data_IF_018920171250
#
_entry.id   IF_018920171250
#
_cell.length_a   1.000
_cell.length_b   1.000
_cell.length_c   1.000
_cell.angle_alpha   90.00
_cell.angle_beta   90.00
_cell.angle_gamma   90.00
#
_symmetry.space_group_name_H-M   'P 1'
#
loop_
_entity.id
_entity.type
_entity.pdbx_description
1 polymer ?
#
# COMPACT_ATOMS: atom_id res chain seq x y z
N UNK A 1 -15.43 25.19 22.21
CA UNK A 1 -15.48 23.87 22.70
C UNK A 1 -16.45 23.07 21.99
N UNK A 2 -16.64 22.47 20.78
CA UNK A 2 -17.57 21.79 20.23
C UNK A 2 -16.72 20.60 19.95
N UNK A 3 -17.17 19.70 20.52
CA UNK A 3 -16.57 18.44 20.95
C UNK A 3 -17.54 17.76 19.64
N UNK A 4 -17.33 17.71 18.22
CA UNK A 4 -17.66 17.27 16.75
C UNK A 4 -17.35 15.75 16.77
N UNK A 5 -18.59 14.86 17.25
CA UNK A 5 -18.70 13.46 17.33
C UNK A 5 -18.19 12.90 16.54
N UNK A 6 -17.25 12.23 16.45
CA UNK A 6 -16.90 10.53 15.69
C UNK A 6 -18.11 10.49 14.79
N UNK A 7 -17.48 10.81 13.48
CA UNK A 7 -18.39 10.46 12.17
C UNK A 7 -18.21 9.14 11.85
N UNK A 8 -19.47 8.04 12.32
CA UNK A 8 -19.75 6.82 12.22
C UNK A 8 -19.14 6.44 11.26
N UNK A 9 -17.86 5.46 11.58
CA UNK A 9 -16.75 4.41 10.92
C UNK A 9 -18.08 4.03 9.97
N UNK A 10 -18.36 4.30 8.66
CA UNK A 10 -19.00 3.07 7.99
C UNK A 10 -19.05 1.94 8.05
N UNK A 11 -19.04 0.94 9.20
CA UNK A 11 -18.95 -0.23 8.83
C UNK A 11 -19.79 -1.11 8.02
N UNK A 12 -19.22 -1.01 6.82
CA UNK A 12 -20.35 -2.18 5.95
C UNK A 12 -20.90 -3.44 6.78
N UNK A 13 -21.95 -3.65 7.36
CA UNK A 13 -22.07 -5.11 8.25
C UNK A 13 -21.90 -6.25 7.66
N UNK A 14 -21.61 -6.30 6.01
CA UNK A 14 -21.68 -7.50 5.20
C UNK A 14 -19.62 -7.69 5.30
N UNK A 15 -18.79 -6.74 5.69
CA UNK A 15 -17.20 -7.16 5.74
C UNK A 15 -16.60 -7.73 7.12
N UNK A 16 -17.89 -7.89 7.99
CA UNK A 16 -17.42 -8.76 9.23
C UNK A 16 -17.95 -10.24 8.89
N UNK A 17 -18.57 -10.68 7.65
CA UNK A 17 -18.80 -12.12 7.09
C UNK A 17 -17.44 -12.54 6.18
N UNK A 18 -16.90 -11.53 5.60
CA UNK A 18 -15.77 -11.88 4.83
C UNK A 18 -14.85 -12.18 5.50
N UNK A 19 -14.14 -13.75 5.48
CA UNK A 19 -12.88 -13.99 6.14
C UNK A 19 -11.57 -15.01 5.29
N UNK A 20 -10.70 -14.98 5.21
CA UNK A 20 -9.85 -16.06 4.48
C UNK A 20 -10.51 -17.22 4.72
N UNK A 21 -10.53 -18.27 4.31
CA UNK A 21 -11.17 -19.32 4.03
C UNK A 21 -10.05 -20.19 3.88
N UNK A 22 -9.10 -20.98 4.31
CA UNK A 22 -7.82 -21.62 3.69
C UNK A 22 -8.16 -23.03 2.70
N UNK A 23 -9.72 -23.53 3.41
CA UNK A 23 -10.19 -24.93 2.56
C UNK A 23 -10.29 -24.46 1.05
N UNK A 24 -10.62 -23.03 0.72
CA UNK A 24 -10.74 -22.74 -1.18
C UNK A 24 -9.94 -22.74 -1.67
N UNK A 25 -8.19 -22.91 -1.14
CA UNK A 25 -7.24 -22.32 -1.89
C UNK A 25 -6.82 -24.10 -2.36
N UNK A 26 -6.86 -24.26 -3.81
CA UNK A 26 -6.59 -25.62 -4.22
C UNK A 26 -4.89 -25.54 -5.05
N UNK A 27 -4.12 -26.94 -5.73
CA UNK A 27 -3.04 -26.65 -5.66
C UNK A 27 -2.16 -25.58 -6.66
N UNK A 28 -3.33 -25.09 -7.58
CA UNK A 28 -2.80 -24.23 -7.80
C UNK A 28 -2.66 -22.45 -7.42
N UNK A 29 -3.20 -22.18 -6.47
CA UNK A 29 -3.24 -20.85 -5.51
C UNK A 29 -1.92 -21.31 -4.77
N UNK A 30 -1.30 -22.63 -4.43
CA UNK A 30 -0.36 -22.19 -3.46
C UNK A 30 0.86 -22.64 -4.32
N UNK A 31 0.92 -23.50 -5.90
CA UNK A 31 1.63 -23.36 -6.46
C UNK A 31 2.02 -21.51 -6.74
N UNK A 32 1.25 -20.81 -7.21
CA UNK A 32 1.36 -19.29 -6.87
C UNK A 32 1.91 -18.87 -6.15
N UNK A 33 1.49 -18.54 -5.08
CA UNK A 33 2.19 -18.46 -3.86
C UNK A 33 3.79 -18.70 -3.67
N UNK A 34 3.84 -20.02 -3.77
CA UNK A 34 5.59 -20.64 -3.68
C UNK A 34 6.39 -19.65 -4.85
N UNK A 35 6.04 -19.95 -6.13
CA UNK A 35 6.64 -19.40 -7.63
C UNK A 35 7.15 -17.47 -7.18
N UNK A 36 6.00 -16.63 -6.58
CA UNK A 36 5.96 -15.76 -6.78
C UNK A 36 6.95 -15.44 -5.35
N UNK A 37 6.49 -15.64 -4.31
CA UNK A 37 7.41 -15.76 -2.94
C UNK A 37 8.45 -16.61 -2.70
N UNK A 38 9.23 -16.98 -3.83
CA UNK A 38 10.35 -17.73 -4.03
C UNK A 38 11.23 -16.75 -5.16
N UNK A 39 10.55 -16.04 -5.98
CA UNK A 39 11.15 -14.90 -7.11
C UNK A 39 11.28 -13.36 -6.16
N UNK A 40 9.93 -13.05 -5.80
CA UNK A 40 10.66 -12.09 -5.06
C UNK A 40 11.00 -11.79 -3.41
N UNK A 41 11.25 -12.95 -2.89
CA UNK A 41 11.76 -13.03 -1.81
C UNK A 41 13.64 -13.15 -1.76
N UNK A 42 14.19 -13.86 -2.95
CA UNK A 42 15.32 -13.68 -2.84
C UNK A 42 15.96 -12.46 -3.40
N UNK A 43 14.78 -11.53 -3.74
CA UNK A 43 15.42 -9.97 -4.61
C UNK A 43 15.48 -9.34 -2.70
N UNK A 44 14.72 -9.21 -2.36
CA UNK A 44 14.07 -8.43 -1.14
C UNK A 44 15.21 -8.10 -0.51
N UNK A 45 16.78 -8.75 -0.32
CA UNK A 45 17.79 -8.12 0.27
C UNK A 45 18.49 -6.95 -0.61
N UNK A 46 18.67 -7.41 -1.40
CA UNK A 46 18.77 -6.20 -2.82
C UNK A 46 18.01 -4.82 -3.05
N UNK A 47 16.86 -5.21 -3.27
CA UNK A 47 15.85 -4.33 -3.25
C UNK A 47 14.99 -3.12 -2.16
N UNK A 48 14.52 -3.94 -1.23
CA UNK A 48 13.71 -3.83 -0.35
C UNK A 48 14.11 -2.61 0.43
N UNK A 49 13.34 -1.53 0.45
CA UNK A 49 13.55 -1.07 2.49
C UNK A 49 13.74 -1.31 3.39
N UNK A 50 15.00 -1.34 4.13
CA UNK A 50 15.30 -2.06 5.32
C UNK A 50 13.91 -2.17 6.25
N UNK A 51 13.32 -1.04 6.59
CA UNK A 51 11.59 -1.20 7.45
C UNK A 51 10.82 -2.13 7.02
N UNK A 52 10.82 -2.38 5.53
CA UNK A 52 9.70 -3.48 4.68
C UNK A 52 10.42 -4.56 5.29
N UNK A 53 11.95 -5.08 5.13
CA UNK A 53 12.57 -6.20 5.25
C UNK A 53 11.98 -6.81 6.84
N UNK A 54 12.50 -5.85 7.71
CA UNK A 54 12.30 -6.05 9.41
C UNK A 54 10.34 -6.54 9.51
N UNK A 55 9.48 -5.70 9.14
CA UNK A 55 8.62 -6.27 8.53
C UNK A 55 7.88 -7.83 8.39
N UNK A 56 8.31 -7.83 7.76
CA UNK A 56 8.31 -9.06 6.68
C UNK A 56 9.00 -10.28 7.41
N UNK A 57 9.89 -10.09 8.11
CA UNK A 57 10.42 -10.73 9.29
C UNK A 57 9.36 -11.16 10.38
N UNK A 58 9.23 -10.21 10.96
CA UNK A 58 7.81 -10.09 12.15
C UNK A 58 6.84 -10.86 11.59
N UNK A 59 6.31 -10.50 10.58
CA UNK A 59 5.10 -11.21 10.42
C UNK A 59 5.36 -12.52 9.94
N UNK A 60 6.65 -13.12 9.40
CA UNK A 60 6.38 -14.97 9.44
C UNK A 60 6.07 -15.05 8.23
N UNK A 61 6.39 -14.20 7.10
CA UNK A 61 5.70 -14.64 6.11
C UNK A 61 6.59 -15.88 5.08
N UNK A 62 6.17 -16.98 4.82
CA UNK A 62 7.09 -18.08 4.40
C UNK A 62 6.38 -18.46 2.62
N UNK A 63 7.44 -19.46 1.67
CA UNK A 63 6.51 -19.94 0.82
C UNK A 63 6.15 -20.99 0.95
N UNK A 64 6.69 -21.99 1.89
CA UNK A 64 5.72 -22.86 2.49
C UNK A 64 4.03 -23.50 2.44
N UNK A 65 3.56 -21.82 2.98
CA UNK A 65 2.06 -21.57 3.06
C UNK A 65 1.46 -20.25 2.71
N UNK A 66 0.76 -20.68 1.91
CA UNK A 66 0.01 -19.33 1.61
C UNK A 66 -0.49 -18.68 3.14
N UNK A 67 -0.31 -17.48 2.95
CA UNK A 67 -0.18 -16.56 4.50
C UNK A 67 -1.18 -16.36 5.17
N UNK A 68 -1.76 -16.55 6.22
CA UNK A 68 -2.55 -16.77 7.28
C UNK A 68 -3.23 -15.20 7.40
N UNK A 69 -4.03 -14.54 7.10
CA UNK A 69 -4.55 -13.16 7.26
C UNK A 69 -4.51 -12.93 8.96
N UNK A 70 -5.36 -14.22 9.70
CA UNK A 70 -5.98 -14.05 11.18
C UNK A 70 -4.57 -13.43 12.46
N UNK A 71 -3.31 -14.72 11.48
CA UNK A 71 -2.18 -14.13 11.82
C UNK A 71 -1.46 -13.51 11.63
N UNK A 72 -1.15 -13.27 10.64
CA UNK A 72 -0.76 -11.61 10.15
C UNK A 72 -1.24 -10.47 10.92
N UNK A 73 -2.65 -10.24 10.76
CA UNK A 73 -3.71 -9.35 12.00
C UNK A 73 -3.26 -9.42 13.02
N UNK A 74 -3.03 -10.44 13.77
CA UNK A 74 -2.52 -10.47 15.27
C UNK A 74 -1.01 -9.52 15.55
N UNK A 75 0.00 -10.52 14.60
CA UNK A 75 1.03 -9.84 15.01
C UNK A 75 1.01 -8.04 14.79
N UNK A 76 0.63 -7.45 12.97
CA UNK A 76 0.46 -6.48 13.25
C UNK A 76 -0.37 -5.66 14.27
N UNK A 77 -1.13 -5.89 15.11
CA UNK A 77 -2.12 -5.62 16.01
C UNK A 77 -1.06 -5.31 17.43
N UNK A 78 -0.44 -6.20 17.52
CA UNK A 78 0.38 -6.16 18.54
C UNK A 78 1.76 -4.95 18.64
N UNK A 79 1.79 -4.86 17.22
CA UNK A 79 3.34 -3.73 17.15
C UNK A 79 2.74 -2.50 16.81
N UNK A 80 2.04 -1.93 15.75
CA UNK A 80 1.21 -0.79 15.21
C UNK A 80 -0.50 -0.39 15.91
N UNK A 81 -0.74 -1.22 15.78
CA UNK A 81 -2.54 -1.37 16.52
C UNK A 81 -3.06 -1.63 15.12
N UNK A 82 -2.29 -1.68 14.03
CA UNK A 82 -3.31 -2.06 12.47
C UNK A 82 -3.52 -3.78 12.75
N UNK A 83 -4.72 -4.09 11.89
CA UNK A 83 -5.30 -5.21 11.63
C UNK A 83 -5.61 -5.40 10.08
N UNK A 84 -5.72 -6.65 9.37
CA UNK A 84 -6.19 -6.99 8.06
C UNK A 84 -7.33 -7.14 8.00
N UNK A 85 -7.63 -6.66 7.46
CA UNK A 85 -9.55 -6.79 6.81
C UNK A 85 -9.41 -7.44 5.80
N UNK A 86 -10.69 -8.81 5.92
CA UNK A 86 -10.61 -9.43 4.62
C UNK A 86 -11.74 -8.71 3.79
N UNK A 87 -11.51 -8.20 2.42
CA UNK A 87 -12.55 -7.75 1.29
C UNK A 87 -12.69 -9.12 -0.04
N UNK A 88 -14.21 -8.74 -0.64
CA UNK A 88 -14.35 -9.72 -1.40
C UNK A 88 -13.59 -8.96 -2.94
N UNK A 89 -12.67 -8.09 -2.65
CA UNK A 89 -12.02 -7.19 -3.58
C UNK A 89 -11.91 -5.94 -4.31
N UNK A 90 -12.11 -4.91 -4.86
CA UNK A 90 -12.43 -3.76 -4.78
C UNK A 90 -13.46 -3.28 -4.24
N UNK A 91 -13.00 -2.47 -3.13
CA UNK A 91 -14.13 -1.78 -2.56
C UNK A 91 -14.30 -0.30 -2.80
N UNK A 92 -15.57 0.42 -2.23
CA UNK A 92 -15.87 1.64 -2.22
C UNK A 92 -14.42 2.63 -1.67
N UNK A 93 -14.02 3.61 -2.60
CA UNK A 93 -13.37 4.72 -1.87
C UNK A 93 -13.68 5.33 -0.16
N UNK A 94 -14.91 5.11 -0.15
CA UNK A 94 -15.24 5.61 1.09
C UNK A 94 -14.89 4.51 2.00
N UNK A 95 -15.52 3.25 1.91
CA UNK A 95 -15.19 2.20 2.87
C UNK A 95 -13.67 1.82 2.93
N UNK A 96 -12.93 1.94 1.57
CA UNK A 96 -11.58 1.95 2.10
C UNK A 96 -10.78 3.10 2.77
N UNK A 97 -10.93 4.44 2.34
CA UNK A 97 -10.38 5.11 3.55
C UNK A 97 -11.06 5.11 4.83
N UNK A 98 -11.96 4.92 5.11
CA UNK A 98 -12.46 4.33 6.67
C UNK A 98 -11.70 3.44 7.20
N UNK A 99 -12.05 2.20 6.63
CA UNK A 99 -10.84 1.27 6.55
C UNK A 99 -9.45 1.60 7.26
N UNK A 100 -8.67 2.20 6.08
CA UNK A 100 -7.21 2.65 6.77
C UNK A 100 -7.16 3.41 7.70
N UNK A 101 -8.36 4.58 7.68
CA UNK A 101 -8.18 5.88 9.35
C UNK A 101 -8.44 5.00 10.61
N UNK A 102 -9.44 3.84 10.56
CA UNK A 102 -9.68 2.83 11.57
C UNK A 102 -8.48 1.76 11.66
N UNK A 103 -7.24 1.87 11.23
CA UNK A 103 -6.11 0.83 11.10
C UNK A 103 -6.25 0.00 10.68
N UNK A 104 -7.54 -0.07 9.63
CA UNK A 104 -7.09 -1.80 8.97
C UNK A 104 -7.37 -1.67 8.01
N UNK A 105 -6.11 -2.42 7.46
CA UNK A 105 -5.55 -2.20 5.74
C UNK A 105 -6.55 -3.42 5.21
N UNK A 106 -7.22 -3.04 4.20
CA UNK A 106 -8.38 -4.38 3.44
C UNK A 106 -7.10 -5.14 2.66
N UNK A 107 -7.78 -6.66 2.53
CA UNK A 107 -6.88 -7.52 1.95
C UNK A 107 -7.84 -8.28 0.98
N UNK A 108 -7.58 -8.74 -0.03
CA UNK A 108 -8.27 -10.07 -0.94
C UNK A 108 -7.84 -11.25 -0.79
N UNK A 109 -8.48 -12.15 -0.80
CA UNK A 109 -8.37 -13.48 -0.03
C UNK A 109 -8.11 -14.71 -1.56
N UNK A 110 -7.93 -14.08 -2.46
CA UNK A 110 -8.04 -14.80 -3.79
C UNK A 110 -6.69 -14.52 -4.01
N UNK A 111 -5.83 -15.75 -4.94
CA UNK A 111 -4.56 -15.52 -5.83
C UNK A 111 -4.99 -15.59 -7.24
N UNK A 112 -4.13 -14.69 -8.05
CA UNK A 112 -4.26 -14.56 -9.53
C UNK A 112 -3.82 -15.89 -9.98
N UNK A 113 -3.92 -16.28 -11.42
CA UNK A 113 -3.59 -17.25 -12.13
C UNK A 113 -2.25 -17.87 -12.56
N UNK A 114 -2.32 -18.51 -12.90
CA UNK A 114 -0.40 -19.29 -13.15
C UNK A 114 -0.14 -17.98 -14.76
N UNK A 115 -1.01 -18.17 -15.74
CA UNK A 115 -0.79 -17.46 -16.62
C UNK A 115 -0.85 -15.62 -16.08
N UNK A 116 -1.57 -15.41 -15.11
CA UNK A 116 -1.18 -13.96 -14.57
C UNK A 116 0.34 -13.24 -13.78
N UNK A 117 1.19 -14.38 -13.58
CA UNK A 117 1.91 -14.33 -13.08
C UNK A 117 2.81 -12.77 -12.91
N UNK A 118 2.90 -12.19 -14.32
CA UNK A 118 3.72 -11.21 -14.75
C UNK A 118 3.43 -9.77 -14.52
N UNK A 119 2.07 -10.35 -15.23
CA UNK A 119 1.34 -9.06 -15.02
C UNK A 119 -0.31 -9.36 -14.30
N UNK A 120 -0.77 -8.89 -13.00
CA UNK A 120 -2.44 -9.30 -12.70
C UNK A 120 -3.00 -7.94 -12.87
N UNK A 121 -3.88 -8.09 -13.41
CA UNK A 121 -5.68 -7.26 -14.07
C UNK A 121 -5.69 -6.29 -12.65
N UNK A 122 -5.71 -7.24 -11.27
CA UNK A 122 -6.32 -6.72 -10.11
C UNK A 122 -5.52 -6.97 -8.95
N UNK A 123 -4.93 -6.42 -7.62
CA UNK A 123 -4.72 -6.58 -6.47
C UNK A 123 -4.65 -7.73 -6.01
N UNK A 124 -4.16 -9.10 -5.69
CA UNK A 124 -4.30 -10.03 -5.00
C UNK A 124 -4.29 -10.18 -3.91
N UNK A 125 -4.05 -11.56 -3.24
CA UNK A 125 -3.35 -11.45 -1.97
C UNK A 125 -1.96 -11.30 -1.85
N UNK A 126 -1.27 -11.78 -2.89
CA UNK A 126 0.16 -11.67 -2.93
C UNK A 126 0.27 -10.31 -2.72
N UNK A 127 -0.24 -9.54 -3.89
CA UNK A 127 -0.17 -8.11 -3.69
C UNK A 127 -0.30 -7.18 -2.48
N UNK A 128 -1.56 -7.48 -2.25
CA UNK A 128 -1.63 -7.51 -0.14
C UNK A 128 -0.95 -7.41 0.47
N UNK A 129 -0.66 -9.01 0.56
CA UNK A 129 -0.03 -9.45 1.84
C UNK A 129 1.15 -9.07 2.23
N UNK A 130 1.52 -9.46 0.54
CA UNK A 130 3.19 -9.51 0.71
C UNK A 130 3.85 -8.05 0.75
N UNK A 131 3.34 -7.31 -0.59
CA UNK A 131 3.39 -5.93 -0.93
C UNK A 131 3.39 -4.97 0.26
N UNK A 132 1.88 -4.75 0.64
CA UNK A 132 1.59 -3.61 1.65
C UNK A 132 1.72 -3.98 3.25
N UNK A 133 1.51 -5.13 3.45
CA UNK A 133 1.04 -5.37 5.12
C UNK A 133 2.75 -5.10 6.03
N UNK A 134 3.77 -6.26 5.21
CA UNK A 134 4.89 -5.47 5.80
C UNK A 134 5.64 -4.62 6.29
N UNK A 135 5.44 -3.16 5.48
CA UNK A 135 5.79 -2.04 6.05
C UNK A 135 4.72 -1.20 7.12
N UNK A 136 3.28 -1.89 6.67
CA UNK A 136 2.41 -1.10 8.17
C UNK A 136 3.12 -1.50 9.50
N UNK A 137 4.49 -2.67 9.90
CA UNK A 137 5.20 -2.12 11.04
C UNK A 137 5.92 -1.78 11.34
N UNK A 138 6.24 -0.50 10.04
CA UNK A 138 6.71 0.68 10.41
C UNK A 138 5.87 1.62 11.32
N UNK A 139 5.83 2.20 12.54
CA UNK A 139 5.26 3.49 13.06
C UNK A 139 4.82 4.73 11.64
N UNK A 140 6.12 5.60 11.22
CA UNK A 140 5.70 6.47 10.91
C UNK A 140 5.66 6.07 9.39
N UNK A 141 5.73 5.15 8.99
CA UNK A 141 4.53 4.59 7.43
C UNK A 141 3.51 4.35 8.32
N UNK A 142 2.87 4.11 8.69
CA UNK A 142 1.26 3.56 9.58
C UNK A 142 1.00 4.86 9.99
N UNK A 143 1.16 5.98 10.61
CA UNK A 143 1.50 7.15 11.11
C UNK A 143 0.72 7.90 9.43
N UNK A 144 1.64 7.89 8.28
CA UNK A 144 1.04 8.64 7.26
C UNK A 144 0.05 8.12 6.59
N UNK A 145 -0.25 6.92 6.19
CA UNK A 145 -1.60 6.01 5.89
C UNK A 145 -2.52 6.06 6.11
N UNK A 146 -2.80 6.28 7.46
CA UNK A 146 -3.70 6.53 8.36
C UNK A 146 -4.08 8.18 8.25
N UNK A 147 -3.10 9.00 8.02
CA UNK A 147 -3.13 10.57 7.91
C UNK A 147 -3.73 10.88 7.19
N UNK A 148 -3.47 10.25 5.60
CA UNK A 148 -4.03 10.10 3.87
C UNK A 148 -5.14 9.93 4.27
N UNK A 149 -5.34 8.64 4.47
CA UNK A 149 -7.01 8.33 4.64
C UNK A 149 -7.74 8.88 5.39
N UNK A 150 -7.74 9.67 6.46
CA UNK A 150 -8.17 10.87 7.25
C UNK A 150 -8.36 12.20 6.30
N UNK A 151 -7.45 12.79 5.51
CA UNK A 151 -7.35 13.50 4.51
C UNK A 151 -8.64 13.11 3.49
N UNK A 152 -8.44 12.24 2.92
CA UNK A 152 -8.86 11.51 1.96
C UNK A 152 -10.70 11.48 2.25
N UNK A 153 -11.03 11.22 3.16
CA UNK A 153 -12.58 11.57 3.94
C UNK A 153 -13.00 12.52 3.70
N UNK A 154 -12.10 13.51 4.34
CA UNK A 154 -12.77 15.10 4.05
C UNK A 154 -13.49 15.61 3.05
N UNK A 155 -12.21 15.07 2.02
CA UNK A 155 -12.67 15.58 0.70
C UNK A 155 -13.70 14.30 -0.32
N UNK A 156 -14.08 12.93 0.85
CA UNK A 156 -14.82 12.12 -0.22
C UNK A 156 -15.61 12.48 -0.93
N UNK A 157 -16.30 13.58 -1.43
CA UNK A 157 -17.26 14.49 -2.56
C UNK A 157 -16.62 14.94 -3.15
N UNK A 158 -15.33 15.13 -3.41
CA UNK A 158 -14.62 15.95 -4.47
C UNK A 158 -13.76 15.34 -5.45
N UNK A 159 -14.15 14.74 -6.28
CA UNK A 159 -13.42 13.77 -7.37
C UNK A 159 -11.90 14.35 -7.69
N UNK A 160 -11.78 15.48 -8.04
CA UNK A 160 -10.76 16.14 -8.21
C UNK A 160 -9.73 15.89 -6.80
N UNK A 161 -10.18 16.37 -5.92
CA UNK A 161 -9.29 16.30 -4.38
C UNK A 161 -9.05 14.77 -4.45
N UNK A 162 -9.65 13.53 -4.58
CA UNK A 162 -9.23 12.45 -4.76
C UNK A 162 -8.34 12.16 -5.32
N UNK A 163 -8.89 12.76 -6.95
CA UNK A 163 -7.86 12.61 -7.99
C UNK A 163 -6.20 12.81 -7.25
N UNK A 164 -5.70 13.98 -7.25
CA UNK A 164 -5.01 14.59 -6.38
C UNK A 164 -4.07 13.90 -5.44
N UNK A 165 -5.21 13.45 -4.48
CA UNK A 165 -4.73 12.38 -3.32
C UNK A 165 -4.53 10.39 -3.84
N UNK A 166 -4.89 10.17 -4.99
CA UNK A 166 -4.66 8.82 -5.49
C UNK A 166 -3.19 8.87 -5.99
N UNK A 167 -3.07 10.18 -6.70
CA UNK A 167 -1.74 10.61 -7.19
C UNK A 167 -0.37 10.46 -5.52
N UNK A 168 -0.78 11.22 -4.70
CA UNK A 168 -0.07 10.79 -3.32
C UNK A 168 0.22 9.39 -2.71
N UNK A 169 -1.00 8.34 -3.28
CA UNK A 169 -1.04 7.21 -2.67
C UNK A 169 0.04 6.70 -3.52
N UNK A 170 -0.60 6.57 -4.62
CA UNK A 170 0.12 5.90 -5.98
C UNK A 170 1.90 6.12 -5.44
N UNK A 171 1.98 7.23 -5.79
CA UNK A 171 3.56 7.74 -5.64
C UNK A 171 4.67 7.42 -4.68
N UNK A 172 3.35 7.09 -2.83
CA UNK A 172 4.38 7.19 -2.20
C UNK A 172 4.04 5.28 -1.41
N UNK A 173 3.05 4.81 -1.56
CA UNK A 173 2.23 3.62 -1.04
C UNK A 173 2.75 2.53 -1.91
N UNK A 174 2.33 2.44 -2.96
CA UNK A 174 2.42 1.60 -4.25
C UNK A 174 3.54 1.75 -5.38
N UNK A 175 4.69 2.98 -4.91
CA UNK A 175 5.31 2.98 -6.20
C UNK A 175 6.60 4.12 -5.54
N UNK A 176 6.91 4.06 -4.04
CA UNK A 176 7.62 4.87 -3.27
C UNK A 176 8.66 4.33 -3.39
N UNK A 177 9.62 5.24 -3.39
CA UNK A 177 11.41 4.66 -3.13
C UNK A 177 11.62 5.67 -1.94
N UNK A 178 12.92 4.70 -1.33
CA UNK A 178 13.66 5.69 -0.10
C UNK A 178 15.32 5.80 -0.43
N UNK A 179 15.88 6.40 0.23
CA UNK A 179 17.32 6.86 0.52
C UNK A 179 17.91 6.26 1.42
N UNK A 180 18.39 5.26 1.12
CA UNK A 180 18.83 4.57 2.76
C UNK A 180 20.36 5.06 2.59
N UNK A 181 20.97 4.28 3.76
CA UNK A 181 22.63 4.57 3.84
C UNK A 181 23.24 3.92 2.79
N UNK A 182 23.09 2.58 2.40
CA UNK A 182 23.39 1.58 1.27
C UNK A 182 22.60 1.62 0.27
N UNK A 183 21.92 3.17 -0.18
CA UNK A 183 21.70 3.43 -1.58
C UNK A 183 20.05 3.58 -1.56
N UNK A 184 19.89 3.60 -2.68
CA UNK A 184 18.44 3.31 -2.86
C UNK A 184 17.62 2.15 -2.98
N UNK A 185 16.79 2.15 -2.06
CA UNK A 185 15.78 0.77 -1.72
C UNK A 185 13.85 1.21 -2.35
N UNK A 186 13.56 0.50 -2.91
CA UNK A 186 11.88 0.50 -2.76
C UNK A 186 11.41 0.04 -1.74
N UNK A 187 10.40 0.69 -1.33
CA UNK A 187 9.16 0.51 -0.50
C UNK A 187 7.82 0.45 -0.86
N UNK A 188 7.30 0.75 -2.14
CA UNK A 188 6.27 0.89 -2.85
C UNK A 188 5.60 -1.03 -2.71
N UNK A 189 4.92 -1.42 -2.24
CA UNK A 189 3.92 -2.43 -2.75
C UNK A 189 4.01 -2.85 -4.05
N UNK A 190 3.37 -1.98 -5.08
CA UNK A 190 3.64 -2.14 -6.52
C UNK A 190 4.49 -2.92 -7.00
N UNK A 191 5.94 -1.83 -6.36
CA UNK A 191 7.06 -2.63 -7.08
C UNK A 191 7.51 -3.92 -6.37
N UNK A 192 7.69 -4.01 -4.90
CA UNK A 192 7.27 -5.38 -3.99
C UNK A 192 6.87 -6.64 -4.17
N UNK A 193 5.97 -6.52 -4.81
CA UNK A 193 4.92 -7.46 -5.72
C UNK A 193 5.33 -7.75 -7.46
N UNK A 194 5.94 -7.31 -7.75
CA UNK A 194 6.20 -7.15 -9.29
C UNK A 194 7.56 -7.49 -9.83
N UNK A 195 8.12 -8.00 -9.78
CA UNK A 195 9.21 -9.16 -10.25
C UNK A 195 9.84 -8.27 -11.20
N UNK A 196 9.19 -7.40 -12.31
CA UNK A 196 9.88 -7.01 -13.40
C UNK A 196 10.25 -5.78 -12.61
N UNK A 197 9.84 -4.67 -11.80
CA UNK A 197 9.42 -3.64 -11.21
C UNK A 197 10.39 -3.44 -10.23
N UNK A 198 10.59 -4.37 -9.34
CA UNK A 198 11.51 -4.13 -8.34
C UNK A 198 13.21 -4.20 -9.01
N UNK A 199 13.31 -4.63 -10.55
CA UNK A 199 14.63 -4.98 -10.89
C UNK A 199 14.60 -3.10 -11.54
N UNK A 200 13.25 -2.49 -11.83
CA UNK A 200 13.34 -1.37 -13.55
C UNK A 200 13.68 -0.10 -12.72
N UNK A 201 12.54 -0.17 -11.62
CA UNK A 201 12.33 0.78 -10.56
C UNK A 201 13.60 1.58 -9.88
N UNK A 202 15.21 0.25 -9.81
CA UNK A 202 16.07 1.05 -9.33
C UNK A 202 17.45 0.92 -10.31
N UNK A 203 17.05 0.47 -11.58
CA UNK A 203 17.58 1.05 -12.68
C UNK A 203 17.96 2.61 -13.26
N UNK A 204 18.78 2.46 -14.38
CA UNK A 204 18.79 3.89 -14.95
C UNK A 204 17.66 4.40 -15.75
N UNK A 205 17.01 3.44 -16.23
CA UNK A 205 15.89 3.70 -17.18
C UNK A 205 14.69 4.61 -16.70
N UNK A 206 14.26 4.76 -15.25
CA UNK A 206 13.18 5.37 -15.55
C UNK A 206 13.50 6.86 -14.92
N UNK A 207 12.66 7.71 -15.00
CA UNK A 207 13.41 8.90 -13.75
C UNK A 207 13.16 8.78 -12.24
N UNK A 208 14.11 9.11 -11.41
CA UNK A 208 14.25 9.30 -10.06
C UNK A 208 14.10 10.91 -9.57
N UNK A 209 13.09 11.27 -9.20
CA UNK A 209 12.67 12.87 -8.36
C UNK A 209 12.63 12.83 -7.12
N UNK A 210 13.64 13.32 -6.59
CA UNK A 210 13.06 13.93 -4.86
C UNK A 210 11.33 14.05 -5.00
N UNK A 211 10.90 13.89 -3.88
CA UNK A 211 9.49 13.58 -3.14
C UNK A 211 9.47 14.92 -2.54
N UNK A 212 8.48 15.67 -3.80
CA UNK A 212 7.97 16.95 -3.21
C UNK A 212 6.33 17.05 -3.43
N UNK A 213 5.46 17.38 -2.79
CA UNK A 213 4.19 17.17 -2.31
C UNK A 213 3.56 17.86 -3.70
N UNK A 214 4.04 18.89 -3.84
CA UNK A 214 3.13 19.77 -5.64
C UNK A 214 3.70 19.14 -6.89
N UNK A 215 4.71 18.22 -7.07
CA UNK A 215 5.19 17.82 -8.01
C UNK A 215 4.20 16.54 -8.17
N UNK A 216 3.83 15.44 -7.01
CA UNK A 216 3.71 14.40 -6.75
C UNK A 216 2.19 14.50 -7.33
N UNK A 217 1.27 15.64 -6.46
CA UNK A 217 0.26 16.09 -7.12
C UNK A 217 -0.25 16.14 -8.56
N UNK A 218 0.84 16.74 -9.09
CA UNK A 218 0.45 17.28 -10.16
C UNK A 218 1.17 15.98 -11.61
N UNK A 219 1.59 14.68 -10.80
CA UNK A 219 2.39 14.42 -11.89
C UNK A 219 0.80 13.10 -11.85
N UNK A 220 0.43 12.44 -13.55
CA UNK A 220 -0.31 12.07 -13.84
C UNK A 220 0.41 10.18 -13.93
N UNK A 221 -0.48 9.52 -13.74
CA UNK A 221 -0.03 7.96 -13.53
C UNK A 221 -0.72 6.86 -14.20
N UNK A 222 0.04 5.60 -14.38
CA UNK A 222 -0.81 4.55 -15.39
C UNK A 222 -0.66 3.27 -14.65
N UNK A 223 -1.76 2.70 -14.72
CA UNK A 223 -1.57 1.46 -13.94
C UNK A 223 -1.77 -0.08 -14.52
N UNK A 224 -1.46 0.53 -15.83
CA UNK A 224 -1.00 -0.85 -16.95
C UNK A 224 0.45 -0.92 -18.13
N UNK A 225 1.48 -0.27 -17.02
CA UNK A 225 2.82 -0.02 -17.56
C UNK A 225 3.91 0.15 -16.66
N UNK A 226 5.12 -0.44 -17.21
CA UNK A 226 6.44 0.51 -15.45
C UNK A 226 6.19 2.38 -15.33
N UNK A 227 6.29 2.28 -14.63
CA UNK A 227 6.09 3.92 -13.89
C UNK A 227 7.03 4.46 -15.29
N UNK A 228 6.80 6.02 -15.39
CA UNK A 228 7.79 6.44 -16.05
C UNK A 228 8.77 7.35 -15.01
N UNK A 229 8.66 7.94 -13.72
CA UNK A 229 8.73 7.83 -13.12
C UNK A 229 8.88 7.51 -11.39
N UNK A 230 9.56 7.56 -10.52
CA UNK A 230 9.09 7.43 -9.24
C UNK A 230 10.08 8.83 -8.53
N UNK A 231 9.04 8.59 -6.76
CA UNK A 231 9.64 9.13 -6.34
C UNK A 231 10.39 9.01 -4.74
N UNK A 232 11.57 9.51 -4.55
CA UNK A 232 12.28 9.38 -3.68
C UNK A 232 11.88 10.17 -2.12
N UNK A 233 11.97 9.34 -1.01
CA UNK A 233 12.10 9.55 0.22
C UNK A 233 13.12 9.83 0.88
N UNK A 234 13.22 10.51 1.75
CA UNK A 234 15.01 10.71 2.84
C UNK A 234 14.11 9.76 3.90
N UNK A 235 13.38 9.82 4.21
CA UNK A 235 12.51 8.80 5.73
C UNK A 235 11.30 8.71 5.26
N UNK A 236 10.51 7.80 6.48
CA UNK A 236 9.09 7.43 6.51
C UNK A 236 8.33 9.12 7.35
N UNK A 237 9.54 9.39 8.25
CA UNK A 237 9.01 10.81 8.72
C UNK A 237 8.50 12.05 7.76
N UNK A 238 9.30 11.98 6.80
CA UNK A 238 8.95 13.01 5.56
C UNK A 238 7.72 13.07 5.23
N UNK A 239 6.94 11.39 4.83
CA UNK A 239 5.72 11.28 4.57
C UNK A 239 4.79 11.74 5.68
N UNK A 240 5.14 11.21 6.86
CA UNK A 240 4.25 11.44 8.09
C UNK A 240 3.82 13.23 8.24
N UNK A 241 5.13 13.75 8.28
CA UNK A 241 5.14 15.38 8.39
C UNK A 241 5.18 15.87 6.74
N UNK A 242 4.80 15.32 5.75
CA UNK A 242 4.15 15.81 5.07
C UNK A 242 2.59 15.82 4.93
N UNK A 243 1.90 15.99 5.78
CA UNK A 243 0.37 15.62 5.67
C UNK A 243 0.01 16.52 5.67
N UNK A 244 0.24 17.92 6.87
CA UNK A 244 -0.60 19.11 6.69
C UNK A 244 -0.17 19.81 5.63
N UNK A 245 0.96 19.75 4.63
CA UNK A 245 1.31 20.40 3.14
C UNK A 245 0.51 19.34 2.38
N UNK A 246 -0.04 18.31 2.54
CA UNK A 246 -0.71 17.34 1.86
C UNK A 246 -1.85 18.14 1.34
N UNK A 247 -2.84 18.52 2.33
CA UNK A 247 -4.30 18.85 3.09
C UNK A 247 -4.16 20.46 2.61
N UNK A 248 -3.23 21.08 2.60
CA UNK A 248 -2.86 23.14 2.31
C UNK A 248 -3.21 22.31 0.37
N UNK A 249 -2.05 21.84 0.09
CA UNK A 249 -2.32 22.00 -1.00
C UNK A 249 -3.58 21.32 -2.18
N UNK A 250 -3.67 20.17 -1.23
CA UNK A 250 -5.48 19.65 -2.17
C UNK A 250 -6.20 21.28 -2.01
N UNK A 251 -6.08 21.83 -0.72
CA UNK A 251 -7.28 23.14 -0.98
C UNK A 251 -6.84 24.15 -1.69
N UNK A 252 -5.76 24.35 -1.81
CA UNK A 252 -4.89 26.12 -2.80
C UNK A 252 -5.34 25.04 -4.32
N UNK A 253 -5.07 23.62 -4.62
CA UNK A 253 -5.60 23.29 -6.07
C UNK A 253 -6.80 22.83 -6.96
N UNK A 254 -7.78 23.02 -5.48
CA UNK A 254 -9.10 23.10 -5.86
C UNK A 254 -9.35 24.59 -5.96
N UNK A 255 -9.29 25.56 -5.16
CA UNK A 255 -9.41 27.19 -5.60
C UNK A 255 -8.99 27.29 -6.88
N UNK A 256 -7.47 27.20 -7.29
CA UNK A 256 -7.73 27.32 -8.70
C UNK A 256 -7.80 26.72 -9.84
N UNK A 257 -8.80 25.71 -9.58
CA UNK A 257 -9.70 25.28 -10.48
C UNK A 257 -10.90 25.70 -10.42
N UNK A 258 -11.67 26.74 -9.15
CA UNK A 258 -13.39 27.46 -9.33
C UNK A 258 -12.77 28.45 -10.41
#
# INVERSE_FOLDING_TARGET
MKNIRSKRIFTDPGLGLFQQDIRTYNAEDYKVWETLFIKQSKKLPEVAANAYRQGFQALRLSEEKIVNLKEVSYRLGMNTGWRVQVVPGRVSEHLFFSLLQGKKFPVTSWLRRLDELDYPIEPDLFHDAFGHVPLLMNESFSQFLQGLAAISLRYIDNPLALALLERVYWYTVDFGLIKEKDGLRAYGAGILSSSGEMYYSLSDEPKHCAYEVEEVMNTPFWKNKFQDKYFIVNSFEELTNSLPLIEEKVAELLQKAE
#
